data_IF_610962099165
#
_entry.id   IF_610962099165
#
_cell.length_a   1.000
_cell.length_b   1.000
_cell.length_c   1.000
_cell.angle_alpha   90.00
_cell.angle_beta   90.00
_cell.angle_gamma   90.00
#
_symmetry.space_group_name_H-M   'P 1'
#
loop_
_entity.id
_entity.type
_entity.pdbx_description
1 polymer ?
#
# COMPACT_ATOMS: atom_id res chain seq x y z
N UNK A 1 1.23 -7.94 -2.97
CA UNK A 1 0.42 -7.73 -1.76
C UNK A 1 -1.23 -7.51 -2.31
N UNK A 2 -1.72 -7.05 -3.47
CA UNK A 2 -2.91 -6.02 -3.83
C UNK A 2 -3.74 -7.29 -4.06
N UNK A 3 -3.14 -8.45 -4.70
CA UNK A 3 -3.62 -9.95 -4.74
C UNK A 3 -4.07 -10.56 -3.85
N UNK A 4 -3.07 -10.46 -2.51
CA UNK A 4 -3.95 -11.19 -1.49
C UNK A 4 -4.79 -10.45 -0.74
N UNK A 5 -5.08 -9.47 -0.44
CA UNK A 5 -6.00 -7.99 -0.83
C UNK A 5 -7.43 -8.67 -1.17
N UNK A 6 -7.46 -9.09 -2.58
CA UNK A 6 -8.63 -9.40 -3.19
C UNK A 6 -8.95 -10.50 -2.79
N UNK A 7 -8.20 -11.43 -2.94
CA UNK A 7 -8.10 -12.55 -2.40
C UNK A 7 -8.99 -12.92 -1.38
N UNK A 8 -8.62 -12.03 -0.29
CA UNK A 8 -8.77 -12.10 0.97
C UNK A 8 -10.51 -11.38 1.10
N UNK A 9 -10.58 -10.31 0.57
CA UNK A 9 -12.07 -9.53 0.08
C UNK A 9 -13.13 -10.68 -0.82
N UNK A 10 -12.55 -11.36 -1.26
CA UNK A 10 -13.55 -12.13 -2.16
C UNK A 10 -13.99 -13.15 -1.23
N UNK A 11 -13.19 -13.68 -0.43
CA UNK A 11 -13.54 -14.98 0.82
C UNK A 11 -14.66 -14.46 1.79
N UNK A 12 -14.03 -12.98 2.47
CA UNK A 12 -15.22 -12.35 3.14
C UNK A 12 -16.83 -11.82 2.02
N UNK A 13 -16.97 -12.27 0.80
CA UNK A 13 -18.08 -12.42 0.30
C UNK A 13 -18.61 -13.35 0.00
N UNK A 14 -17.94 -14.37 0.09
CA UNK A 14 -18.46 -16.13 0.31
C UNK A 14 -18.73 -16.67 1.52
N UNK A 15 -19.05 -15.68 2.63
CA UNK A 15 -18.86 -16.36 3.88
C UNK A 15 -17.47 -16.58 4.44
N UNK A 16 -16.88 -16.36 3.88
CA UNK A 16 -15.46 -16.63 4.87
C UNK A 16 -14.40 -15.53 5.21
N UNK A 17 -14.02 -15.35 6.44
CA UNK A 17 -13.38 -14.73 6.75
C UNK A 17 -11.80 -15.34 7.23
N UNK A 18 -11.06 -15.19 5.93
CA UNK A 18 -9.64 -15.96 6.02
C UNK A 18 -8.23 -15.24 6.64
N UNK A 19 -7.79 -16.21 7.42
CA UNK A 19 -6.70 -16.18 8.12
C UNK A 19 -5.76 -14.96 7.27
N UNK A 20 -5.40 -14.10 6.94
CA UNK A 20 -4.14 -13.89 5.67
C UNK A 20 -2.93 -13.21 6.13
N UNK A 21 -1.97 -12.87 5.65
CA UNK A 21 -0.84 -12.17 6.09
C UNK A 21 -0.80 -10.70 5.01
N UNK A 22 -1.83 -10.10 5.93
CA UNK A 22 -2.61 -9.01 5.03
C UNK A 22 -1.52 -7.09 5.35
N UNK A 23 -0.72 -7.60 6.29
CA UNK A 23 0.02 -6.49 6.68
C UNK A 23 1.33 -6.70 6.93
N UNK A 24 2.36 -7.33 6.12
CA UNK A 24 3.69 -7.57 6.37
C UNK A 24 4.46 -6.93 5.84
N UNK A 25 4.07 -5.73 4.86
CA UNK A 25 5.39 -5.24 4.56
C UNK A 25 5.66 -4.28 5.40
N UNK A 26 7.22 -4.43 5.24
CA UNK A 26 7.91 -3.81 6.17
C UNK A 26 8.57 -2.15 5.44
N UNK A 27 8.06 -1.48 6.08
CA UNK A 27 8.37 0.39 5.53
C UNK A 27 9.03 0.49 6.02
N UNK A 28 9.50 0.56 7.46
CA UNK A 28 10.51 0.88 8.05
C UNK A 28 11.61 0.19 8.11
N UNK A 29 12.06 -0.64 7.63
CA UNK A 29 13.52 -1.13 7.32
C UNK A 29 13.73 -1.27 5.91
N UNK A 30 12.77 -0.72 4.96
CA UNK A 30 12.88 -0.85 3.34
C UNK A 30 13.47 0.26 3.34
N UNK A 31 15.33 -0.48 2.79
CA UNK A 31 16.36 0.22 2.20
C UNK A 31 16.53 0.54 0.56
N UNK A 32 15.76 1.39 -0.07
CA UNK A 32 16.14 0.77 -2.00
C UNK A 32 17.24 1.79 -2.04
N UNK A 33 17.69 0.86 -3.27
CA UNK A 33 19.17 1.35 -3.79
C UNK A 33 18.55 2.63 -4.70
N UNK A 34 19.19 3.61 -5.09
CA UNK A 34 18.64 4.32 -6.25
C UNK A 34 19.01 3.84 -7.76
N UNK A 35 18.16 3.76 -8.62
CA UNK A 35 17.92 4.11 -9.54
C UNK A 35 18.64 4.80 -10.62
N UNK A 36 18.52 6.12 -10.32
CA UNK A 36 18.34 6.99 -11.01
C UNK A 36 19.46 8.33 -10.23
N UNK A 37 20.11 8.77 -11.05
CA UNK A 37 20.76 10.24 -9.97
C UNK A 37 19.79 11.45 -9.50
N UNK A 38 20.33 11.38 -8.56
CA UNK A 38 19.57 12.93 -7.81
C UNK A 38 19.11 13.71 -8.63
N UNK A 39 20.52 14.60 -9.28
CA UNK A 39 20.37 15.93 -10.23
C UNK A 39 19.86 15.56 -11.69
N UNK A 40 20.06 14.11 -11.97
CA UNK A 40 19.47 14.08 -13.27
C UNK A 40 18.08 13.65 -13.92
N UNK A 41 17.82 14.42 -14.67
CA UNK A 41 16.43 14.59 -15.36
C UNK A 41 16.42 13.35 -16.82
N UNK A 42 15.77 12.86 -16.68
CA UNK A 42 15.57 11.74 -17.68
C UNK A 42 13.82 11.15 -17.88
N UNK A 43 13.67 10.98 -19.28
CA UNK A 43 12.48 10.67 -19.27
C UNK A 43 12.09 9.50 -18.49
N UNK A 44 12.79 8.54 -18.38
CA UNK A 44 12.12 7.67 -17.46
C UNK A 44 12.07 7.52 -15.95
N UNK A 45 12.87 8.78 -15.54
CA UNK A 45 12.35 8.90 -14.32
C UNK A 45 11.43 9.79 -14.34
N UNK A 46 11.04 10.60 -14.95
CA UNK A 46 9.98 11.46 -14.72
C UNK A 46 8.53 10.43 -14.75
N UNK A 47 8.74 9.33 -15.70
CA UNK A 47 7.68 8.59 -15.56
C UNK A 47 7.31 7.83 -14.63
N UNK A 48 8.85 7.40 -14.11
CA UNK A 48 8.64 6.36 -12.56
C UNK A 48 8.05 7.37 -11.51
N UNK A 49 8.40 8.57 -11.48
CA UNK A 49 8.40 9.46 -10.49
C UNK A 49 6.81 10.07 -10.15
N UNK A 50 6.05 10.11 -11.96
CA UNK A 50 4.39 10.15 -11.82
C UNK A 50 3.81 8.95 -11.61
N UNK A 51 4.53 7.42 -11.76
CA UNK A 51 3.73 6.45 -11.24
C UNK A 51 3.70 6.41 -9.61
N UNK A 52 5.27 6.68 -8.96
CA UNK A 52 5.33 6.09 -7.82
C UNK A 52 4.22 7.61 -6.76
N UNK A 53 4.39 8.68 -7.20
CA UNK A 53 3.14 9.18 -6.96
C UNK A 53 1.86 9.21 -6.84
N UNK A 54 1.28 8.95 -8.25
CA UNK A 54 0.25 8.02 -8.21
C UNK A 54 -0.31 7.10 -7.35
N UNK A 55 0.51 6.11 -7.53
CA UNK A 55 0.24 5.12 -6.01
C UNK A 55 0.32 5.66 -4.71
N UNK A 56 0.93 6.41 -4.41
CA UNK A 56 0.67 6.72 -3.23
C UNK A 56 -0.55 7.42 -2.83
N UNK A 57 -0.85 8.31 -3.59
CA UNK A 57 -2.03 9.12 -3.83
C UNK A 57 -3.19 7.49 -4.10
N UNK A 58 -3.15 6.37 -4.43
CA UNK A 58 -3.56 5.43 -4.47
C UNK A 58 -4.00 4.87 -3.36
N UNK A 59 -2.71 4.84 -2.26
CA UNK A 59 -3.09 3.98 -1.37
C UNK A 59 -3.52 4.71 -0.39
N UNK A 60 -3.57 6.10 0.04
CA UNK A 60 -3.95 6.75 0.69
C UNK A 60 -5.69 7.06 0.66
N UNK A 61 -5.88 6.97 -0.68
CA UNK A 61 -7.51 6.79 -0.54
C UNK A 61 -8.28 5.74 -0.75
N UNK A 62 -7.32 4.56 -0.57
CA UNK A 62 -7.90 3.19 -0.58
C UNK A 62 -8.14 2.73 1.15
N UNK A 63 -6.93 3.54 1.58
CA UNK A 63 -6.85 3.45 3.25
C UNK A 63 -7.69 4.22 3.71
N UNK A 64 -8.31 5.40 3.23
CA UNK A 64 -9.27 6.06 4.01
C UNK A 64 -10.84 5.48 3.92
N UNK A 65 -11.13 5.01 2.27
CA UNK A 65 -12.38 3.92 2.45
C UNK A 65 -12.12 2.47 3.34
N UNK A 66 -10.63 1.87 3.71
CA UNK A 66 -10.70 0.83 5.15
C UNK A 66 -11.59 1.36 6.07
N UNK A 67 -10.76 2.75 6.41
CA UNK A 67 -10.85 3.54 7.71
C UNK A 67 -12.77 3.27 7.66
N UNK A 68 -13.35 4.15 7.08
CA UNK A 68 -14.92 3.84 6.93
C UNK A 68 -15.65 2.68 6.81
N UNK A 69 -15.12 1.41 6.07
CA UNK A 69 -15.61 0.24 6.11
C UNK A 69 -15.07 -0.56 7.25
N UNK A 70 -14.36 -0.53 8.20
CA UNK A 70 -14.27 -0.90 9.62
C UNK A 70 -15.37 -0.69 9.95
N UNK A 71 -16.16 0.63 10.33
CA UNK A 71 -16.82 0.41 11.23
C UNK A 71 -18.59 0.49 10.14
N UNK A 72 -18.09 -0.20 9.16
CA UNK A 72 -19.77 -1.16 8.92
C UNK A 72 -19.99 -2.36 9.20
N UNK A 73 -19.10 -3.40 9.75
CA UNK A 73 -19.13 -4.09 10.10
C UNK A 73 -19.02 -5.17 11.47
N UNK A 74 -20.28 -5.87 11.76
CA UNK A 74 -19.91 -5.95 13.30
C UNK A 74 -18.79 -7.01 13.91
N UNK A 75 -18.92 -7.78 12.66
CA UNK A 75 -17.86 -9.13 12.78
C UNK A 75 -16.54 -8.67 12.86
N UNK A 76 -15.83 -8.81 14.31
CA UNK A 76 -14.33 -8.53 14.87
C UNK A 76 -13.58 -9.01 13.90
N UNK A 77 -13.81 -9.94 13.51
CA UNK A 77 -12.83 -11.06 12.19
C UNK A 77 -12.53 -9.83 11.06
N UNK A 78 -14.14 -9.55 10.61
CA UNK A 78 -13.65 -9.07 9.88
C UNK A 78 -13.29 -7.62 9.51
N UNK A 79 -13.39 -7.21 10.65
CA UNK A 79 -13.03 -5.34 11.35
C UNK A 79 -11.14 -5.74 11.03
N UNK A 80 -10.80 -6.94 11.85
CA UNK A 80 -9.58 -6.75 11.73
C UNK A 80 -8.58 -7.28 10.48
N UNK A 81 -9.32 -8.01 9.70
CA UNK A 81 -9.04 -8.23 8.20
C UNK A 81 -8.92 -6.76 7.57
N UNK A 82 -9.67 -6.04 7.25
CA UNK A 82 -9.87 -4.39 6.96
C UNK A 82 -8.70 -3.68 7.33
N UNK A 83 -8.54 -3.81 8.86
CA UNK A 83 -7.39 -2.74 9.30
C UNK A 83 -6.04 -3.43 9.35
N UNK A 84 -5.39 -4.92 9.00
CA UNK A 84 -4.58 -4.94 8.89
C UNK A 84 -3.86 -4.71 7.30
N UNK A 85 -5.37 -4.96 6.75
CA UNK A 85 -5.34 -4.43 4.83
C UNK A 85 -5.00 -3.04 5.07
N UNK A 86 -5.56 -1.71 5.70
CA UNK A 86 -5.46 -0.53 5.87
C UNK A 86 -3.85 -0.63 6.32
N UNK A 87 -3.14 -0.90 7.50
CA UNK A 87 -2.05 -1.16 8.02
C UNK A 87 -0.99 -1.20 6.98
N UNK A 88 -1.05 -2.23 5.88
CA UNK A 88 -0.46 -2.35 5.14
C UNK A 88 0.01 -1.40 3.57
N UNK A 89 -1.30 -0.77 3.51
CA UNK A 89 -1.46 0.48 2.81
C UNK A 89 -0.59 1.13 2.93
N UNK A 90 -0.78 1.89 4.26
CA UNK A 90 0.07 2.65 4.88
C UNK A 90 2.02 2.20 4.76
N UNK A 91 1.72 0.87 4.97
CA UNK A 91 3.49 0.66 4.58
C UNK A 91 4.25 0.33 3.34
N UNK A 92 3.10 0.08 2.07
CA UNK A 92 3.17 0.51 0.84
C UNK A 92 3.42 2.22 0.72
N UNK A 93 2.25 3.02 1.46
CA UNK A 93 2.90 4.98 0.68
C UNK A 93 4.25 4.82 1.68
N UNK A 94 4.72 4.40 2.84
CA UNK A 94 5.90 4.61 3.20
C UNK A 94 7.38 4.02 2.11
N UNK A 95 7.17 2.84 1.37
CA UNK A 95 8.27 2.47 0.92
C UNK A 95 8.31 3.01 -0.32
N UNK A 96 7.13 3.48 -1.17
CA UNK A 96 7.03 4.66 -2.28
C UNK A 96 7.52 5.59 -1.97
N UNK A 97 7.56 6.43 -0.90
CA UNK A 97 8.19 7.57 -0.80
C UNK A 97 9.69 7.37 -0.19
N UNK A 98 9.98 6.33 0.39
CA UNK A 98 11.70 6.22 0.20
C UNK A 98 11.87 6.31 -0.85
N UNK A 99 11.38 5.32 -2.13
CA UNK A 99 11.80 4.84 -3.13
C UNK A 99 11.75 6.88 -4.15
N UNK A 100 10.68 7.20 -3.74
CA UNK A 100 11.22 8.51 -4.65
C UNK A 100 12.42 9.43 -4.00
N UNK A 101 12.12 9.58 -2.49
CA UNK A 101 13.58 10.24 -2.15
C UNK A 101 15.05 9.67 -2.79
N UNK A 102 15.43 8.53 -2.35
CA UNK A 102 15.77 8.03 -2.57
C UNK A 102 16.74 7.94 -4.10
N UNK A 103 15.68 8.52 -4.99
CA UNK A 103 16.71 8.56 -6.24
C UNK A 103 15.90 10.54 -6.87
N UNK A 104 15.75 11.00 -6.01
CA UNK A 104 15.81 12.26 -6.07
C UNK A 104 14.47 12.62 -6.80
N UNK A 105 13.19 12.76 -6.34
CA UNK A 105 11.85 12.35 -7.50
C UNK A 105 10.98 13.32 -6.22
N UNK A 106 11.61 14.21 -5.49
CA UNK A 106 10.59 14.98 -4.65
C UNK A 106 9.53 15.53 -5.11
#
# INVERSE_FOLDING_TARGET
KERTHYTSLSNVLNGQVPSCNCNDSDGRNYTPKATYTEIAVSEDKMQDAFLATDCIATEKLVSGEYNTDVFAFGSSDIRKLLADIQVEEQNHAEMLYKYKMTNGMA
#
